data_IF_408009356698
#
_entry.id   IF_408009356698
#
_cell.length_a   1.000
_cell.length_b   1.000
_cell.length_c   1.000
_cell.angle_alpha   90.00
_cell.angle_beta   90.00
_cell.angle_gamma   90.00
#
_symmetry.space_group_name_H-M   'P 1'
#
loop_
_entity.id
_entity.type
_entity.pdbx_description
1 polymer ?
#
# COMPACT_ATOMS: atom_id res chain seq x y z
N UNK A 1 9.27 2.81 6.56
CA UNK A 1 9.63 4.25 6.70
C UNK A 1 8.06 4.88 7.16
N UNK A 2 8.25 5.78 8.24
CA UNK A 2 7.02 6.66 8.61
C UNK A 2 6.74 8.04 7.70
N UNK A 3 5.66 8.06 7.19
CA UNK A 3 5.44 8.66 6.30
C UNK A 3 4.75 10.10 7.47
N UNK A 4 5.50 11.16 7.09
CA UNK A 4 5.27 12.11 8.12
C UNK A 4 4.43 13.07 6.68
N UNK A 5 3.02 13.75 7.36
CA UNK A 5 2.41 14.50 6.38
C UNK A 5 3.37 15.96 6.75
N UNK A 6 2.63 16.29 5.21
CA UNK A 6 3.30 17.86 4.78
C UNK A 6 2.09 18.77 5.86
N UNK A 7 2.74 19.96 6.69
CA UNK A 7 1.71 21.14 7.05
C UNK A 7 1.80 22.14 5.86
N UNK A 8 1.14 23.44 5.79
CA UNK A 8 0.82 24.60 4.66
C UNK A 8 2.32 25.19 4.60
N UNK A 9 2.58 25.22 5.88
CA UNK A 9 4.04 26.35 5.92
C UNK A 9 5.10 25.22 5.75
N UNK A 10 5.23 23.90 5.79
CA UNK A 10 6.36 23.24 5.16
C UNK A 10 6.31 22.82 3.38
N UNK A 11 5.37 22.95 3.09
CA UNK A 11 4.96 22.70 1.71
C UNK A 11 5.39 24.27 0.80
N UNK A 12 4.70 25.65 2.22
CA UNK A 12 5.33 26.80 1.50
C UNK A 12 6.81 26.92 0.99
N UNK A 13 7.66 26.53 2.21
CA UNK A 13 8.60 26.58 2.50
C UNK A 13 9.36 25.95 1.08
N UNK A 14 8.86 24.46 0.67
CA UNK A 14 9.76 23.60 -0.08
C UNK A 14 9.44 24.40 -1.73
N UNK A 15 8.27 25.01 -1.77
CA UNK A 15 7.88 25.57 -2.58
C UNK A 15 8.82 27.23 -3.53
N UNK A 16 9.59 27.89 -1.81
CA UNK A 16 9.34 29.29 -1.92
C UNK A 16 8.32 30.29 -2.05
N UNK A 17 7.26 29.66 -1.71
CA UNK A 17 5.92 30.57 -1.91
C UNK A 17 4.94 31.03 -0.20
N UNK A 18 4.40 31.51 -0.50
CA UNK A 18 3.75 31.81 0.58
C UNK A 18 2.81 31.28 1.26
N UNK A 19 2.08 31.14 1.96
CA UNK A 19 0.67 29.74 2.59
C UNK A 19 -0.06 30.21 2.07
N UNK A 20 -0.47 31.79 1.94
CA UNK A 20 -2.02 32.05 0.95
C UNK A 20 -1.96 31.38 -0.39
N UNK A 21 -1.18 31.41 -1.22
CA UNK A 21 -0.57 30.84 -2.21
C UNK A 21 -1.29 29.17 -2.26
N UNK A 22 -0.35 28.60 -1.46
CA UNK A 22 -0.72 27.00 -1.17
C UNK A 22 -2.50 26.83 -0.40
N UNK A 23 -3.06 28.16 -0.20
CA UNK A 23 -4.47 28.05 0.29
C UNK A 23 -5.88 28.35 -0.98
N UNK A 24 -4.62 29.28 -1.16
CA UNK A 24 -4.98 29.22 -3.20
C UNK A 24 -5.19 27.88 -3.77
N UNK A 25 -4.16 27.54 -4.21
CA UNK A 25 -4.16 26.41 -4.35
C UNK A 25 -5.15 25.12 -4.21
N UNK A 26 -5.21 25.24 -2.86
CA UNK A 26 -7.14 24.38 -2.71
C UNK A 26 -7.85 24.40 -2.76
N UNK A 27 -7.99 25.82 -2.91
CA UNK A 27 -9.63 26.49 -3.31
C UNK A 27 -9.82 26.96 -4.65
N UNK A 28 -8.40 26.50 -5.46
CA UNK A 28 -8.70 26.53 -7.05
C UNK A 28 -8.42 25.15 -7.48
N UNK A 29 -8.72 23.92 -6.82
CA UNK A 29 -8.78 22.62 -7.00
C UNK A 29 -7.50 22.14 -7.51
N UNK A 30 -6.58 22.98 -7.52
CA UNK A 30 -5.29 22.31 -8.18
C UNK A 30 -4.50 21.29 -6.78
N UNK A 31 -4.72 21.44 -5.85
CA UNK A 31 -4.19 20.85 -4.83
C UNK A 31 -4.52 20.60 -3.66
N UNK A 32 -4.95 18.79 -3.54
CA UNK A 32 -5.79 18.13 -2.75
C UNK A 32 -5.10 17.92 -1.31
N UNK A 33 -5.82 18.46 -0.08
CA UNK A 33 -4.92 18.07 1.13
C UNK A 33 -5.93 16.94 1.46
N UNK A 34 -5.64 15.99 2.49
CA UNK A 34 -5.78 14.95 2.92
C UNK A 34 -7.29 14.73 3.89
N UNK A 35 -7.98 14.27 3.94
CA UNK A 35 -9.74 14.06 3.75
C UNK A 35 -9.92 14.22 5.66
N UNK A 36 -8.94 12.94 6.38
CA UNK A 36 -9.03 12.50 7.21
C UNK A 36 -8.12 12.93 8.10
N UNK A 37 -7.50 14.25 8.24
CA UNK A 37 -6.25 14.38 9.45
C UNK A 37 -6.75 16.31 9.84
N UNK A 38 -6.23 15.87 11.36
CA UNK A 38 -6.93 17.27 12.11
C UNK A 38 -5.89 18.46 11.45
N UNK A 39 -6.56 19.51 10.83
CA UNK A 39 -6.07 20.73 10.05
C UNK A 39 -5.61 20.06 8.62
N UNK A 40 -4.78 21.20 7.87
CA UNK A 40 -4.83 20.51 6.00
C UNK A 40 -3.31 20.13 6.12
N UNK A 41 -3.46 18.82 5.70
CA UNK A 41 -2.10 18.33 5.39
C UNK A 41 -2.29 17.54 4.39
N UNK A 42 -0.89 17.38 3.72
CA UNK A 42 -0.39 17.06 2.39
C UNK A 42 0.30 16.00 2.60
N UNK A 43 0.08 14.35 1.80
CA UNK A 43 0.87 13.12 1.23
C UNK A 43 2.15 13.65 0.98
N UNK A 44 3.52 13.74 1.39
CA UNK A 44 4.80 13.90 0.70
C UNK A 44 4.78 13.18 -0.85
N UNK A 45 4.25 12.09 -1.38
CA UNK A 45 4.45 11.23 -2.00
C UNK A 45 2.85 11.79 -2.78
N UNK A 46 2.13 11.92 -2.92
CA UNK A 46 1.62 13.19 -3.92
C UNK A 46 1.84 14.69 -4.17
N UNK A 47 2.57 14.77 -3.23
CA UNK A 47 3.17 16.51 -3.60
C UNK A 47 4.60 15.89 -4.76
N UNK A 48 5.35 14.97 -4.57
CA UNK A 48 6.16 14.49 -4.90
C UNK A 48 6.17 13.90 -6.34
N UNK A 49 4.78 12.93 -6.45
CA UNK A 49 4.30 13.24 -7.89
C UNK A 49 3.75 14.72 -8.71
N UNK A 50 3.15 15.39 -8.39
CA UNK A 50 3.39 16.56 -8.36
C UNK A 50 4.11 17.73 -8.88
N UNK A 51 5.33 17.19 -8.54
CA UNK A 51 6.62 17.98 -8.67
C UNK A 51 7.43 17.40 -9.93
N UNK A 52 6.28 16.31 -10.36
CA UNK A 52 7.10 15.60 -11.60
C UNK A 52 8.23 14.60 -11.38
N UNK A 53 8.77 14.05 -10.04
CA UNK A 53 9.47 13.70 -9.23
C UNK A 53 8.81 11.81 -10.23
N UNK A 54 9.37 11.25 -10.57
CA UNK A 54 9.13 9.83 -11.15
C UNK A 54 9.29 9.44 -9.84
N UNK A 55 8.08 9.11 -8.97
CA UNK A 55 8.37 8.12 -8.21
C UNK A 55 7.73 6.84 -8.23
N UNK A 56 8.73 5.91 -8.90
CA UNK A 56 8.82 4.70 -8.53
C UNK A 56 8.08 3.55 -8.06
N UNK A 57 6.91 3.73 -8.16
CA UNK A 57 6.53 3.00 -7.10
C UNK A 57 6.71 1.01 -7.03
N UNK A 58 7.18 0.69 -8.17
CA UNK A 58 7.76 -0.46 -8.42
C UNK A 58 7.90 -0.10 -9.59
N UNK A 59 9.19 -1.37 -9.99
CA UNK A 59 9.07 -1.30 -11.25
C UNK A 59 8.06 -2.46 -12.07
N UNK A 60 7.31 -2.13 -13.03
CA UNK A 60 6.34 -3.40 -13.62
C UNK A 60 7.14 -4.54 -13.47
N UNK A 61 8.41 -4.77 -13.74
CA UNK A 61 9.28 -6.02 -13.60
C UNK A 61 9.20 -6.47 -12.12
N UNK A 62 9.14 -5.73 -11.47
CA UNK A 62 9.25 -6.10 -10.01
C UNK A 62 7.84 -6.22 -9.18
N UNK A 63 6.99 -5.77 -9.71
CA UNK A 63 5.12 -5.92 -10.00
C UNK A 63 5.28 -7.24 -10.21
N UNK A 64 5.37 -7.66 -11.70
CA UNK A 64 5.77 -9.28 -12.30
C UNK A 64 5.83 -10.19 -11.76
N UNK A 65 7.13 -9.74 -10.87
CA UNK A 65 8.03 -10.98 -10.46
C UNK A 65 7.25 -11.45 -9.10
N UNK A 66 6.81 -10.05 -8.11
CA UNK A 66 5.82 -10.17 -7.00
C UNK A 66 4.52 -11.33 -7.39
N UNK A 67 3.84 -10.82 -8.58
CA UNK A 67 2.62 -11.47 -8.86
C UNK A 67 2.65 -13.23 -9.05
N UNK A 68 4.08 -13.64 -9.53
CA UNK A 68 4.60 -15.16 -9.67
C UNK A 68 4.31 -15.17 -8.74
N UNK A 69 5.20 -15.18 -7.73
CA UNK A 69 5.54 -15.10 -6.53
C UNK A 69 3.90 -15.89 -5.40
N UNK A 70 4.22 -14.28 -5.83
CA UNK A 70 2.09 -14.55 -5.04
C UNK A 70 1.25 -15.90 -5.36
N UNK A 71 1.12 -16.00 -6.84
CA UNK A 71 0.46 -17.06 -7.32
C UNK A 71 0.99 -18.21 -6.81
N UNK A 72 2.41 -18.39 -6.74
CA UNK A 72 3.13 -19.98 -6.50
C UNK A 72 3.01 -20.14 -5.24
N UNK A 73 3.01 -19.25 -3.84
CA UNK A 73 2.60 -19.65 -3.11
C UNK A 73 1.14 -19.47 -2.79
N UNK A 74 0.21 -19.16 -3.41
CA UNK A 74 -1.50 -19.91 -3.12
C UNK A 74 -1.56 -20.88 -3.36
N UNK A 75 -0.45 -21.86 -4.60
CA UNK A 75 -0.68 -22.89 -5.29
C UNK A 75 0.17 -24.00 -4.37
N UNK A 76 0.84 -23.62 -3.39
CA UNK A 76 1.72 -24.56 -2.56
C UNK A 76 0.69 -24.68 -1.39
N UNK A 77 0.14 -23.40 -1.01
CA UNK A 77 -0.59 -23.48 0.15
C UNK A 77 -2.04 -24.21 -0.22
N UNK A 78 -2.48 -24.55 -1.39
CA UNK A 78 -3.68 -25.20 -1.51
C UNK A 78 -3.26 -27.26 -1.65
N UNK A 79 -2.09 -27.17 -2.52
CA UNK A 79 -1.99 -28.34 -2.20
C UNK A 79 -1.47 -29.26 -1.11
N UNK A 80 -0.63 -28.03 0.15
CA UNK A 80 -0.59 -28.40 1.50
C UNK A 80 -1.87 -28.78 2.63
N UNK A 81 -2.35 -27.84 1.88
CA UNK A 81 -4.03 -28.02 2.51
C UNK A 81 -4.40 -29.32 2.05
N UNK A 82 -4.53 -29.76 0.98
CA UNK A 82 -4.74 -31.43 0.18
C UNK A 82 -3.97 -32.28 0.99
N UNK A 83 -3.18 -32.38 1.29
CA UNK A 83 -2.17 -33.44 1.81
C UNK A 83 -2.85 -33.19 3.88
N UNK A 84 -2.91 -32.29 4.12
CA UNK A 84 -3.27 -32.41 5.38
C UNK A 84 -4.60 -32.62 5.45
N UNK A 85 -5.69 -32.32 4.57
CA UNK A 85 -6.98 -33.16 4.70
C UNK A 85 -6.90 -34.71 4.55
N UNK A 86 -6.31 -35.20 3.58
CA UNK A 86 -6.36 -36.68 3.08
C UNK A 86 -5.68 -37.02 4.65
N UNK A 87 -4.61 -36.97 5.65
CA UNK A 87 -4.37 -37.11 6.21
C UNK A 87 -4.80 -37.19 7.46
N UNK A 88 -5.78 -36.04 7.70
CA UNK A 88 -7.04 -36.16 8.37
C UNK A 88 -8.22 -37.25 8.41
N UNK A 89 -8.73 -37.47 7.11
CA UNK A 89 -9.24 -38.48 6.90
C UNK A 89 -8.74 -39.56 7.02
N UNK A 90 -7.40 -39.72 6.82
CA UNK A 90 -6.36 -41.29 7.03
C UNK A 90 -6.86 -41.85 8.44
N UNK A 91 -6.64 -40.49 9.33
CA UNK A 91 -6.11 -40.52 11.02
C UNK A 91 -7.64 -41.04 11.52
N UNK A 92 -8.75 -40.28 11.18
CA UNK A 92 -10.19 -40.74 11.18
C UNK A 92 -10.60 -42.28 11.24
N UNK A 93 -10.39 -42.83 9.74
CA UNK A 93 -10.64 -43.90 9.64
C UNK A 93 -9.73 -44.86 10.71
N UNK A 94 -8.27 -44.61 10.75
CA UNK A 94 -7.46 -44.97 12.06
C UNK A 94 -8.11 -45.46 12.87
N UNK A 95 -8.49 -43.96 13.47
CA UNK A 95 -9.35 -44.26 15.08
C UNK A 95 -10.67 -44.95 14.97
N UNK A 96 -11.35 -45.02 13.94
CA UNK A 96 -12.27 -46.07 14.00
C UNK A 96 -12.09 -47.41 13.73
N UNK A 97 -11.05 -48.13 13.20
CA UNK A 97 -10.52 -49.47 13.71
C UNK A 97 -10.39 -49.76 14.64
N UNK A 98 -9.23 -48.69 15.60
CA UNK A 98 -9.12 -48.92 16.74
C UNK A 98 -10.08 -48.77 18.08
N UNK A 99 -11.38 -48.36 17.69
CA UNK A 99 -12.36 -47.42 18.82
C UNK A 99 -13.88 -49.07 18.75
#
# INVERSE_FOLDING_TARGET
MQIVLLTVAELAKRWQVNERTIRKYIEDGTLTPCKNVPGVRFNPIYIEELEGIDVKKHSEFEFRTLQKEIAQLRKEKAEMQEIIREYQILNAKSLSILA
#
